data_IF_045982356107
#
_entry.id   IF_045982356107
#
_cell.length_a   1.000
_cell.length_b   1.000
_cell.length_c   1.000
_cell.angle_alpha   90.00
_cell.angle_beta   90.00
_cell.angle_gamma   90.00
#
_symmetry.space_group_name_H-M   'P 1'
#
loop_
_entity.id
_entity.type
_entity.pdbx_description
1 polymer ?
#
# COMPACT_ATOMS: atom_id res chain seq x y z
N UNK A 1 -5.59 -2.99 -11.15
CA UNK A 1 -6.00 -2.07 -10.60
C UNK A 1 -4.88 -0.40 -10.83
N UNK A 2 -3.27 -1.17 -10.75
CA UNK A 2 -2.11 -0.47 -10.44
C UNK A 2 -1.65 0.05 -11.79
N UNK A 3 -2.18 -0.80 -12.96
CA UNK A 3 -1.66 -0.42 -14.28
C UNK A 3 -2.88 0.76 -14.88
N UNK A 4 -3.66 1.46 -14.49
CA UNK A 4 -4.27 2.17 -15.17
C UNK A 4 -3.97 3.86 -14.57
N UNK A 5 -2.58 3.72 -13.97
CA UNK A 5 -2.56 5.31 -13.36
C UNK A 5 -1.47 6.21 -14.51
N UNK A 6 -2.50 6.91 -15.62
CA UNK A 6 -1.80 7.66 -16.08
C UNK A 6 -0.38 8.12 -15.63
N UNK A 7 0.30 8.24 -16.64
CA UNK A 7 2.06 8.81 -16.04
C UNK A 7 1.44 10.10 -15.98
N UNK A 8 0.75 11.46 -15.82
CA UNK A 8 0.35 12.69 -14.75
C UNK A 8 0.09 12.31 -13.38
N UNK A 9 -0.45 10.97 -13.12
CA UNK A 9 -1.08 10.51 -11.55
C UNK A 9 0.29 10.44 -11.08
N UNK A 10 1.43 9.71 -12.34
CA UNK A 10 2.25 8.86 -11.23
C UNK A 10 3.43 10.10 -11.07
N UNK A 11 3.51 11.43 -11.72
CA UNK A 11 4.26 12.28 -11.50
C UNK A 11 4.09 13.23 -10.19
N UNK A 12 2.90 13.20 -10.07
CA UNK A 12 2.81 13.78 -9.01
C UNK A 12 2.47 13.10 -7.76
N UNK A 13 2.46 11.98 -7.68
CA UNK A 13 2.75 10.99 -6.34
C UNK A 13 4.63 11.20 -6.39
N UNK A 14 5.26 11.00 -7.22
CA UNK A 14 6.77 11.15 -7.38
C UNK A 14 6.62 12.37 -6.28
N UNK A 15 7.03 13.51 -7.20
CA UNK A 15 6.15 14.99 -6.03
C UNK A 15 6.28 14.84 -5.10
N UNK A 16 5.05 14.52 -4.54
CA UNK A 16 4.81 14.12 -3.12
C UNK A 16 5.68 13.29 -2.37
N UNK A 17 6.22 12.46 -2.66
CA UNK A 17 6.81 11.07 -1.70
C UNK A 17 8.56 12.21 -1.96
N UNK A 18 9.18 12.79 -2.59
CA UNK A 18 10.02 13.45 -2.60
C UNK A 18 10.10 15.28 -1.70
N UNK A 19 9.15 15.35 -1.85
CA UNK A 19 8.61 16.41 -0.80
C UNK A 19 8.17 15.94 0.53
N UNK A 20 8.55 15.10 1.00
CA UNK A 20 8.70 14.29 2.38
C UNK A 20 10.06 14.24 2.80
N UNK A 21 9.79 14.53 4.33
CA UNK A 21 11.46 13.84 4.59
C UNK A 21 11.42 12.45 4.79
N UNK A 22 12.56 11.55 5.07
CA UNK A 22 12.92 10.16 5.46
C UNK A 22 11.54 10.13 6.68
N UNK A 23 11.91 10.33 7.46
CA UNK A 23 10.98 10.09 8.57
C UNK A 23 9.51 10.04 8.89
N UNK A 24 8.92 10.76 7.77
CA UNK A 24 7.47 11.54 7.16
C UNK A 24 7.38 9.65 6.19
N UNK A 25 8.78 9.78 5.45
CA UNK A 25 7.97 8.17 4.18
C UNK A 25 7.77 7.01 5.21
N UNK A 26 9.02 6.39 6.07
CA UNK A 26 8.86 5.76 7.21
C UNK A 26 7.75 5.76 8.07
N UNK A 27 6.95 6.75 8.54
CA UNK A 27 6.55 7.18 9.39
C UNK A 27 5.20 8.19 8.75
N UNK A 28 4.05 7.88 7.94
CA UNK A 28 3.51 8.59 7.53
C UNK A 28 2.47 8.56 8.67
N UNK A 29 2.18 8.30 9.78
CA UNK A 29 1.62 8.84 10.95
C UNK A 29 1.77 10.18 11.81
N UNK A 30 3.14 10.98 11.57
CA UNK A 30 3.80 12.04 12.18
C UNK A 30 3.18 13.32 11.11
N UNK A 31 2.51 12.51 10.34
CA UNK A 31 2.13 13.66 9.44
C UNK A 31 0.87 14.88 9.37
N UNK A 32 1.48 15.57 10.38
CA UNK A 32 0.48 17.14 11.29
C UNK A 32 -0.11 17.98 9.93
N UNK A 33 -0.86 19.10 10.24
CA UNK A 33 -1.03 19.62 9.25
C UNK A 33 -0.73 21.08 8.67
N UNK A 34 1.06 21.54 9.79
CA UNK A 34 2.31 21.99 9.19
C UNK A 34 2.72 21.32 8.14
N UNK A 35 3.12 20.26 8.37
CA UNK A 35 3.97 18.93 7.53
C UNK A 35 2.82 18.75 6.01
N UNK A 36 1.82 18.44 6.40
CA UNK A 36 0.87 18.43 4.88
C UNK A 36 1.02 19.56 4.49
N UNK A 37 1.11 21.44 4.75
CA UNK A 37 1.23 22.37 3.66
C UNK A 37 2.76 22.54 3.56
N UNK A 38 3.79 22.14 3.77
CA UNK A 38 4.92 21.87 3.62
C UNK A 38 4.69 20.90 2.27
N UNK A 39 4.32 19.84 2.55
CA UNK A 39 4.32 19.44 1.11
C UNK A 39 3.79 19.09 0.31
N UNK A 40 2.67 19.51 0.37
CA UNK A 40 1.27 20.29 -0.41
C UNK A 40 1.84 21.54 -1.47
N UNK A 41 2.95 22.16 -0.79
CA UNK A 41 3.69 23.50 -1.31
C UNK A 41 4.95 22.64 -2.41
N UNK A 42 5.33 21.52 -1.89
CA UNK A 42 6.73 21.17 -2.27
C UNK A 42 6.16 20.24 -3.78
N UNK A 43 4.84 19.68 -3.76
CA UNK A 43 4.23 18.97 -4.62
C UNK A 43 3.73 19.92 -5.79
N UNK A 44 3.28 20.52 -5.22
CA UNK A 44 2.41 21.52 -6.37
C UNK A 44 1.05 21.08 -6.14
N UNK A 45 0.47 20.21 -5.44
CA UNK A 45 -0.84 19.78 -5.10
C UNK A 45 -1.22 20.36 -4.36
N UNK A 46 -2.65 20.52 -4.01
CA UNK A 46 -3.70 21.99 -2.79
C UNK A 46 -3.88 20.52 -1.99
N UNK A 47 -3.90 20.64 -0.69
CA UNK A 47 -3.66 20.30 0.87
C UNK A 47 -5.08 19.22 0.90
N UNK A 48 -6.10 19.80 0.17
CA UNK A 48 -7.16 18.64 0.27
C UNK A 48 -6.79 17.35 -0.46
N UNK A 49 -6.68 17.73 -1.72
CA UNK A 49 -5.85 16.16 -2.54
C UNK A 49 -5.18 15.69 -2.00
N UNK A 50 -3.89 15.90 -1.04
CA UNK A 50 -3.11 15.42 -0.60
C UNK A 50 -3.57 14.31 0.76
N UNK A 51 -4.26 15.67 1.41
CA UNK A 51 -5.44 14.28 2.58
C UNK A 51 -6.06 13.26 2.25
N UNK A 52 -6.65 13.46 0.95
CA UNK A 52 -7.17 11.99 0.35
C UNK A 52 -5.74 11.20 0.17
N UNK A 53 -4.89 11.54 -0.73
CA UNK A 53 -3.47 10.70 -0.88
C UNK A 53 -3.10 9.94 0.47
N UNK A 54 -2.91 10.61 1.41
CA UNK A 54 -2.37 10.24 2.29
C UNK A 54 -3.89 9.10 3.50
N UNK A 55 -4.63 9.34 2.91
CA UNK A 55 -5.86 8.54 3.27
C UNK A 55 -6.18 7.21 2.75
N UNK A 56 -6.13 7.18 1.37
CA UNK A 56 -6.17 6.07 0.83
C UNK A 56 -4.18 5.57 0.91
N UNK A 57 -3.26 5.84 0.87
CA UNK A 57 -2.08 5.40 1.18
C UNK A 57 -2.11 4.57 2.63
N UNK A 58 -2.59 4.85 3.58
CA UNK A 58 -3.15 4.62 4.95
C UNK A 58 -4.21 3.48 4.76
N UNK A 59 -4.98 3.29 4.07
CA UNK A 59 -6.15 2.39 4.02
C UNK A 59 -4.91 1.58 3.02
N UNK A 60 -4.20 1.63 2.11
CA UNK A 60 -2.99 0.54 1.85
C UNK A 60 -2.98 -0.36 2.74
N UNK A 61 -1.99 0.77 3.45
CA UNK A 61 -1.03 0.29 4.82
C UNK A 61 -1.65 -0.82 5.44
N UNK A 62 -2.89 -0.46 6.06
CA UNK A 62 -3.32 -1.82 7.13
C UNK A 62 -4.18 -2.47 6.05
N UNK A 63 -4.41 -3.11 4.71
CA UNK A 63 -4.77 -3.74 4.35
C UNK A 63 -3.49 -4.98 4.06
N UNK A 64 -2.05 -3.75 3.33
CA UNK A 64 -0.81 -4.93 3.27
C UNK A 64 -0.48 -5.46 4.82
N UNK A 65 -0.84 -4.82 5.82
CA UNK A 65 -0.19 -5.24 7.17
C UNK A 65 -1.32 -6.63 7.37
N UNK A 66 -2.30 -6.24 7.11
CA UNK A 66 -3.11 -7.79 7.60
C UNK A 66 -2.87 -8.65 6.65
N UNK A 67 -2.58 -8.37 5.60
CA UNK A 67 -2.33 -9.59 4.59
C UNK A 67 -0.93 -10.40 4.82
N UNK A 68 -0.10 -9.46 5.44
CA UNK A 68 1.39 -9.93 5.95
C UNK A 68 0.83 -10.67 7.47
N UNK A 69 0.34 -10.18 7.98
CA UNK A 69 -0.14 -10.99 9.54
C UNK A 69 -1.10 -11.98 9.26
N UNK A 70 -2.05 -12.59 8.08
CA UNK A 70 -2.53 -13.46 7.88
C UNK A 70 -1.63 -14.39 6.95
N UNK A 71 -0.67 -14.08 6.43
CA UNK A 71 0.40 -14.51 5.91
C UNK A 71 1.81 -15.01 7.40
N UNK A 72 2.00 -14.81 7.76
CA UNK A 72 2.95 -14.97 8.80
C UNK A 72 2.40 -15.60 9.99
N UNK A 73 0.37 -15.98 10.30
CA UNK A 73 -0.37 -16.73 11.05
C UNK A 73 -0.44 -17.84 10.56
N UNK A 74 0.29 -18.27 9.29
CA UNK A 74 0.23 -19.82 8.94
C UNK A 74 -1.32 -19.79 8.52
N UNK A 75 -2.65 -18.96 8.24
CA UNK A 75 -3.29 -19.22 8.35
C UNK A 75 -3.53 -18.73 6.45
N UNK A 76 -2.82 -19.42 5.58
CA UNK A 76 -3.33 -19.48 4.34
C UNK A 76 -4.70 -20.17 4.16
N UNK A 77 -5.32 -19.33 3.59
CA UNK A 77 -6.81 -19.79 3.03
C UNK A 77 -6.89 -21.03 2.39
N UNK A 78 -5.55 -21.46 1.41
CA UNK A 78 -5.61 -22.57 0.83
C UNK A 78 -5.30 -22.97 1.64
N UNK A 79 -4.64 -23.46 3.09
CA UNK A 79 -3.98 -24.55 3.72
C UNK A 79 -4.68 -25.31 4.46
N UNK A 80 -6.22 -24.95 4.74
CA UNK A 80 -7.08 -25.95 5.11
C UNK A 80 -8.24 -26.01 3.97
N UNK A 81 -7.77 -25.75 2.59
CA UNK A 81 -8.73 -26.64 1.53
C UNK A 81 -8.49 -28.00 0.63
N UNK A 82 -9.28 -29.18 1.18
CA UNK A 82 -9.47 -30.11 1.06
C UNK A 82 -9.12 -29.87 -0.63
N UNK A 83 -7.50 -30.34 -0.88
CA UNK A 83 -6.94 -30.69 -2.28
C UNK A 83 -8.33 -31.54 -2.78
N UNK A 84 -9.14 -30.71 -4.26
CA UNK A 84 -10.23 -32.32 -5.03
C UNK A 84 -9.20 -33.12 -5.46
N UNK A 85 -10.33 -34.11 -5.62
CA UNK A 85 -10.24 -35.75 -5.64
C UNK A 85 -9.02 -35.48 -7.05
N UNK A 86 -9.36 -34.99 -7.98
CA UNK A 86 -9.22 -34.79 -9.02
C UNK A 86 -7.12 -34.67 -9.23
N UNK A 87 -7.27 -33.85 -8.32
CA UNK A 87 -5.33 -33.51 -8.00
C UNK A 87 -4.75 -34.25 -7.37
N UNK A 88 -4.91 -35.17 -6.42
CA UNK A 88 -4.61 -35.78 -5.31
C UNK A 88 -3.85 -37.43 -6.01
N UNK A 89 -3.62 -37.40 -7.27
CA UNK A 89 -3.00 -38.33 -7.59
C UNK A 89 -1.75 -38.28 -8.88
N UNK A 90 -1.58 -36.68 -9.47
CA UNK A 90 -0.36 -36.24 -10.19
C UNK A 90 0.68 -36.05 -9.82
N UNK A 91 1.11 -36.12 -8.55
CA UNK A 91 2.43 -36.45 -7.87
C UNK A 91 2.97 -37.32 -7.24
N UNK A 92 3.15 -38.09 -7.76
CA UNK A 92 4.11 -39.63 -7.16
C UNK A 92 5.51 -39.16 -7.09
N UNK A 93 6.14 -38.74 -6.12
CA UNK A 93 7.21 -39.40 -5.07
C UNK A 93 8.11 -38.41 -4.28
N UNK A 94 6.89 -37.72 -3.81
CA UNK A 94 7.75 -36.56 -2.74
C UNK A 94 7.28 -36.83 -0.90
#
# INVERSE_FOLDING_TARGET
>A
QIAHMGGAHMKKIEACINSMTVKERRTPDIINASRRRRISAGCGMPVHELNRFLKDFENMRKMMSKMTGMMKSGKNPLRGMPIPPAMRGKFPGM
#
